data_IF_974751390248
#
_entry.id   IF_974751390248
#
_cell.length_a   1.000
_cell.length_b   1.000
_cell.length_c   1.000
_cell.angle_alpha   90.00
_cell.angle_beta   90.00
_cell.angle_gamma   90.00
#
_symmetry.space_group_name_H-M   'P 1'
#
loop_
_entity.id
_entity.type
_entity.pdbx_description
1 polymer ?
#
# COMPACT_ATOMS: atom_id res chain seq x y z
N UNK A 1 -3.24 32.28 -30.32
CA UNK A 1 -4.15 30.78 -29.59
C UNK A 1 -3.50 30.03 -30.41
N UNK A 2 -2.27 29.22 -30.06
CA UNK A 2 -1.53 27.87 -30.26
C UNK A 2 -1.65 26.85 -29.42
N UNK A 3 -1.44 26.10 -29.67
CA UNK A 3 -1.14 24.45 -28.81
C UNK A 3 0.31 24.14 -29.10
N UNK A 4 1.25 24.04 -28.64
CA UNK A 4 2.23 23.29 -28.63
C UNK A 4 2.43 21.75 -28.28
N UNK A 5 2.30 20.65 -29.01
CA UNK A 5 2.22 19.58 -28.93
C UNK A 5 4.11 19.35 -28.60
N UNK A 6 4.29 18.67 -27.13
CA UNK A 6 5.68 18.26 -26.87
C UNK A 6 5.23 16.57 -26.62
N UNK A 7 5.84 16.05 -28.06
CA UNK A 7 5.85 14.54 -27.51
C UNK A 7 7.13 14.48 -26.80
N UNK A 8 6.91 13.69 -25.54
CA UNK A 8 8.18 13.41 -25.04
C UNK A 8 8.25 12.01 -24.68
N UNK A 9 9.82 11.63 -25.16
CA UNK A 9 10.21 10.23 -25.58
C UNK A 9 10.59 9.62 -24.01
N UNK A 10 9.44 9.25 -23.38
CA UNK A 10 8.95 7.82 -22.14
C UNK A 10 10.12 6.51 -22.49
N UNK A 11 11.21 6.88 -21.64
CA UNK A 11 11.83 5.37 -21.67
C UNK A 11 11.61 4.92 -20.19
N UNK A 12 11.16 3.90 -20.42
CA UNK A 12 10.47 2.89 -18.76
C UNK A 12 12.23 2.78 -18.42
N UNK A 13 11.95 2.99 -16.85
CA UNK A 13 12.95 2.43 -16.20
C UNK A 13 13.13 0.80 -16.18
N UNK A 14 13.81 -0.24 -16.75
CA UNK A 14 14.08 -1.69 -16.64
C UNK A 14 14.21 -1.87 -15.24
N UNK A 15 13.38 -2.57 -14.53
CA UNK A 15 13.40 -2.85 -13.05
C UNK A 15 14.49 -4.15 -13.26
N UNK A 16 15.81 -3.68 -12.79
CA UNK A 16 16.69 -5.05 -12.78
C UNK A 16 16.51 -6.19 -11.71
N UNK A 17 16.06 -7.42 -12.68
CA UNK A 17 16.01 -8.62 -11.49
C UNK A 17 17.16 -8.68 -11.27
N UNK A 18 17.16 -9.35 -9.80
CA UNK A 18 18.17 -9.29 -9.03
C UNK A 18 18.15 -11.23 -9.26
N UNK A 19 19.04 -11.89 -10.22
CA UNK A 19 18.40 -13.37 -9.87
C UNK A 19 19.42 -13.97 -9.21
N UNK A 20 19.68 -14.49 -7.90
CA UNK A 20 20.82 -15.62 -7.13
C UNK A 20 21.33 -16.13 -7.68
N UNK A 21 22.34 -16.31 -7.80
CA UNK A 21 23.63 -17.28 -8.69
C UNK A 21 23.93 -18.12 -7.04
N UNK A 22 22.99 -19.38 -7.39
CA UNK A 22 23.61 -20.18 -6.24
C UNK A 22 25.07 -21.12 -7.00
N UNK A 23 26.10 -20.65 -6.40
CA UNK A 23 27.51 -20.85 -7.06
C UNK A 23 28.22 -21.79 -5.53
N UNK A 24 28.01 -23.22 -5.81
CA UNK A 24 28.57 -24.35 -5.26
C UNK A 24 30.30 -24.41 -5.11
N UNK A 25 30.72 -24.54 -4.27
CA UNK A 25 32.72 -24.97 -3.69
C UNK A 25 33.55 -24.48 -4.21
N UNK A 26 34.44 -24.51 -3.21
CA UNK A 26 35.55 -24.08 -3.57
C UNK A 26 36.45 -22.90 -4.15
N UNK A 27 37.14 -22.09 -3.23
CA UNK A 27 38.56 -21.19 -3.37
C UNK A 27 39.39 -22.14 -4.21
N UNK A 28 41.03 -21.56 -4.63
CA UNK A 28 41.28 -19.85 -3.97
C UNK A 28 41.70 -19.51 -5.67
N UNK A 29 42.04 -18.35 -5.31
CA UNK A 29 42.98 -16.78 -6.12
C UNK A 29 43.32 -17.09 -7.68
N UNK A 30 42.76 -16.13 -8.62
CA UNK A 30 43.68 -15.34 -8.87
C UNK A 30 43.63 -13.92 -9.47
N UNK A 31 44.20 -12.91 -9.87
CA UNK A 31 44.27 -11.40 -9.93
C UNK A 31 43.51 -11.62 -11.50
N UNK A 32 42.51 -10.77 -11.62
CA UNK A 32 42.51 -10.39 -13.29
C UNK A 32 42.27 -9.05 -13.46
N UNK A 33 43.37 -8.47 -14.07
CA UNK A 33 43.10 -7.22 -14.57
C UNK A 33 42.13 -6.82 -15.81
N UNK A 34 41.12 -6.06 -15.74
CA UNK A 34 40.17 -5.30 -16.89
C UNK A 34 40.71 -4.58 -17.50
N UNK A 35 41.17 -4.56 -18.57
CA UNK A 35 41.34 -3.18 -19.54
C UNK A 35 40.07 -2.71 -20.14
N UNK A 36 40.07 -1.58 -20.11
CA UNK A 36 38.87 -0.78 -20.86
C UNK A 36 39.30 -0.31 -22.16
N UNK A 37 38.49 -0.96 -22.92
CA UNK A 37 38.65 -0.38 -24.63
C UNK A 37 37.65 0.47 -24.97
N UNK A 38 37.55 1.84 -25.56
CA UNK A 38 36.71 2.24 -26.28
C UNK A 38 36.35 2.25 -27.59
N UNK A 39 35.06 1.63 -27.63
CA UNK A 39 34.34 1.95 -29.23
C UNK A 39 34.11 3.60 -29.66
N UNK A 40 34.35 3.39 -31.20
CA UNK A 40 34.13 5.10 -31.38
C UNK A 40 33.01 5.15 -32.20
N UNK A 41 33.37 6.73 -32.28
CA UNK A 41 32.09 7.48 -32.66
C UNK A 41 31.87 7.48 -34.34
N UNK A 42 31.12 7.52 -35.44
CA UNK A 42 30.57 7.55 -36.72
C UNK A 42 29.39 7.69 -36.77
N UNK A 43 28.20 8.38 -37.25
CA UNK A 43 28.99 9.43 -38.68
C UNK A 43 27.67 9.94 -39.70
N UNK A 44 26.70 10.94 -39.15
CA UNK A 44 25.90 12.07 -40.20
C UNK A 44 25.14 11.81 -41.57
N UNK A 45 24.70 12.74 -41.35
CA UNK A 45 23.56 13.17 -42.96
C UNK A 45 23.48 12.33 -43.83
N UNK A 46 22.09 12.32 -44.41
CA UNK A 46 21.82 13.17 -45.78
C UNK A 46 20.11 13.19 -45.58
N UNK A 47 19.65 14.65 -46.30
CA UNK A 47 18.61 15.20 -46.50
C UNK A 47 18.13 14.02 -48.05
N UNK A 48 16.32 14.20 -48.33
CA UNK A 48 16.12 14.95 -49.20
C UNK A 48 14.12 14.49 -49.63
N UNK A 49 13.24 15.44 -49.65
CA UNK A 49 12.31 15.82 -50.96
C UNK A 49 11.04 14.71 -50.70
N UNK A 50 9.79 15.02 -50.99
CA UNK A 50 8.57 15.27 -51.78
C UNK A 50 8.01 14.49 -50.96
N UNK A 51 6.27 14.98 -51.50
CA UNK A 51 4.68 14.56 -51.11
C UNK A 51 4.53 13.82 -52.72
N UNK A 52 3.24 13.48 -53.04
CA UNK A 52 2.23 13.86 -52.82
C UNK A 52 0.87 12.96 -52.59
N UNK A 53 0.22 13.86 -51.76
CA UNK A 53 -1.36 13.27 -52.28
C UNK A 53 -2.11 11.82 -53.13
N UNK A 54 -3.22 11.63 -52.13
CA UNK A 54 -4.73 11.27 -52.71
C UNK A 54 -5.94 11.06 -52.66
N UNK A 55 -6.97 12.10 -52.72
CA UNK A 55 -8.29 11.34 -52.08
C UNK A 55 -9.15 10.88 -52.89
N UNK A 56 -10.47 9.58 -52.84
CA UNK A 56 -11.60 10.98 -52.50
C UNK A 56 -12.41 9.94 -51.17
N UNK A 57 -13.49 10.28 -50.77
CA UNK A 57 -14.66 11.46 -51.54
C UNK A 57 -16.18 10.58 -51.14
N UNK A 58 -17.10 11.32 -50.15
CA UNK A 58 -18.69 11.23 -50.42
C UNK A 58 -19.23 9.69 -50.52
N UNK A 59 -20.62 9.67 -50.17
CA UNK A 59 -21.63 9.89 -49.14
C UNK A 59 -22.71 8.63 -48.73
N UNK A 60 -23.74 9.25 -48.16
CA UNK A 60 -25.05 8.99 -48.33
C UNK A 60 -25.75 7.78 -47.56
N UNK A 61 -26.48 7.94 -46.18
CA UNK A 61 -27.99 7.17 -45.55
C UNK A 61 -28.45 7.35 -47.06
N UNK A 62 -29.76 6.14 -46.73
CA UNK A 62 -30.72 5.95 -45.58
C UNK A 62 -31.36 5.14 -45.27
N UNK A 63 -32.24 5.37 -44.56
CA UNK A 63 -34.47 4.34 -44.35
C UNK A 63 -34.42 3.21 -43.72
N UNK A 64 -35.19 3.15 -43.34
CA UNK A 64 -35.63 1.86 -42.00
C UNK A 64 -36.91 1.32 -42.68
N UNK A 65 -36.78 -0.13 -42.52
CA UNK A 65 -37.91 -0.73 -42.03
C UNK A 65 -38.89 -1.28 -41.31
N UNK A 66 -39.73 -1.12 -40.58
CA UNK A 66 -40.47 -2.20 -39.97
C UNK A 66 -41.44 -2.97 -40.21
N UNK A 67 -41.50 -4.41 -39.80
CA UNK A 67 -42.67 -5.36 -40.53
C UNK A 67 -43.78 -5.95 -39.58
N UNK A 68 -44.76 -5.91 -39.18
CA UNK A 68 -46.04 -6.09 -38.45
C UNK A 68 -46.18 -7.53 -39.16
N UNK A 69 -46.18 -8.80 -38.26
CA UNK A 69 -46.82 -9.97 -38.80
C UNK A 69 -47.98 -10.18 -38.10
N UNK A 70 -49.02 -10.60 -38.54
CA UNK A 70 -50.71 -11.00 -37.99
C UNK A 70 -50.19 -12.82 -37.58
N UNK A 71 -51.41 -13.48 -36.79
CA UNK A 71 -51.11 -14.63 -36.28
C UNK A 71 -52.39 -15.37 -37.04
N UNK A 72 -52.34 -16.72 -36.23
CA UNK A 72 -52.91 -17.78 -36.79
C UNK A 72 -53.52 -18.69 -35.37
N UNK A 73 -54.81 -19.42 -35.55
CA UNK A 73 -56.05 -19.75 -34.45
C UNK A 73 -55.94 -20.82 -34.40
N UNK A 74 -56.20 -21.29 -32.90
CA UNK A 74 -56.21 -22.45 -32.44
C UNK A 74 -57.76 -23.07 -31.64
N UNK A 75 -58.16 -23.64 -31.72
CA UNK A 75 -59.29 -24.17 -31.47
C UNK A 75 -59.51 -25.01 -30.33
N UNK A 76 -61.17 -25.16 -29.64
CA UNK A 76 -61.48 -24.54 -28.09
C UNK A 76 -61.61 -26.05 -27.13
N UNK A 77 -60.94 -26.10 -26.09
CA UNK A 77 -60.99 -27.30 -25.26
C UNK A 77 -61.27 -26.66 -23.97
N UNK A 78 -62.42 -26.76 -22.98
CA UNK A 78 -63.12 -26.65 -21.80
C UNK A 78 -62.71 -28.21 -21.37
N UNK A 79 -63.06 -28.59 -20.13
CA UNK A 79 -63.06 -27.52 -19.09
C UNK A 79 -62.17 -27.94 -17.62
N UNK A 80 -62.72 -27.58 -16.82
CA UNK A 80 -62.14 -27.96 -14.91
C UNK A 80 -60.64 -27.75 -14.43
N UNK A 81 -60.08 -27.19 -14.07
CA UNK A 81 -60.01 -27.24 -12.46
C UNK A 81 -59.60 -26.36 -12.10
N UNK A 82 -60.27 -25.86 -10.92
CA UNK A 82 -59.21 -24.54 -10.20
C UNK A 82 -58.32 -25.19 -9.26
N UNK A 83 -57.73 -25.06 -9.88
CA UNK A 83 -56.19 -25.61 -8.79
C UNK A 83 -55.66 -24.12 -7.71
N UNK A 84 -55.78 -24.03 -7.14
CA UNK A 84 -55.31 -22.74 -6.11
C UNK A 84 -53.72 -22.46 -6.15
N UNK A 85 -52.98 -21.73 -6.63
CA UNK A 85 -51.87 -21.56 -7.16
C UNK A 85 -51.33 -21.15 -5.48
N UNK A 86 -50.86 -22.19 -4.62
CA UNK A 86 -50.10 -21.70 -3.45
C UNK A 86 -48.88 -20.62 -3.61
N UNK A 87 -48.80 -20.13 -2.89
CA UNK A 87 -47.54 -18.81 -3.47
C UNK A 87 -46.87 -19.60 -2.58
N UNK A 88 -45.76 -19.98 -3.57
CA UNK A 88 -44.36 -20.43 -3.03
C UNK A 88 -43.70 -19.47 -1.90
N UNK A 89 -44.01 -19.40 -0.48
CA UNK A 89 -43.63 -18.71 0.25
C UNK A 89 -42.14 -18.68 0.42
N UNK A 90 -41.43 -17.68 0.01
CA UNK A 90 -40.33 -17.39 -0.05
C UNK A 90 -39.46 -17.69 1.61
N UNK A 91 -39.08 -19.07 1.80
CA UNK A 91 -38.63 -19.25 2.81
C UNK A 91 -37.38 -18.44 3.29
N UNK A 92 -37.17 -17.35 4.29
CA UNK A 92 -36.37 -16.72 4.29
C UNK A 92 -35.12 -17.31 4.51
N UNK A 93 -33.76 -17.49 3.92
CA UNK A 93 -32.62 -17.63 3.38
C UNK A 93 -31.76 -17.84 4.97
N UNK A 94 -32.04 -18.51 5.26
CA UNK A 94 -31.73 -19.27 6.96
C UNK A 94 -30.10 -18.44 7.06
N UNK A 95 -29.84 -17.56 7.85
CA UNK A 95 -28.58 -16.61 8.14
C UNK A 95 -27.75 -17.63 8.92
N UNK A 96 -26.81 -18.62 8.20
CA UNK A 96 -25.99 -19.43 8.45
C UNK A 96 -25.23 -18.66 9.08
N UNK A 97 -25.23 -19.36 10.69
CA UNK A 97 -24.21 -18.69 11.72
C UNK A 97 -23.10 -18.89 11.29
N UNK A 98 -21.98 -17.19 11.95
CA UNK A 98 -20.48 -17.44 11.85
C UNK A 98 -19.98 -19.02 12.49
N UNK A 99 -20.98 -19.43 13.78
CA UNK A 99 -20.54 -20.70 14.62
C UNK A 99 -21.11 -21.99 13.38
N UNK A 100 -22.12 -21.72 12.94
CA UNK A 100 -22.35 -23.16 12.14
C UNK A 100 -21.70 -23.18 10.95
N UNK A 101 -21.31 -22.21 10.21
CA UNK A 101 -19.92 -22.10 9.44
C UNK A 101 -18.71 -22.72 9.87
N UNK A 102 -18.37 -22.35 10.84
CA UNK A 102 -17.16 -22.75 11.66
C UNK A 102 -16.92 -24.64 12.11
N UNK A 103 -18.31 -25.15 12.39
CA UNK A 103 -19.14 -26.35 12.80
C UNK A 103 -19.01 -27.25 11.79
N UNK A 104 -19.09 -26.65 10.58
CA UNK A 104 -19.32 -27.56 9.36
C UNK A 104 -17.85 -27.30 8.53
N UNK A 105 -16.98 -26.60 8.77
CA UNK A 105 -15.78 -26.44 8.37
C UNK A 105 -15.23 -27.56 8.89
N UNK A 106 -15.28 -27.62 10.35
CA UNK A 106 -14.33 -28.39 11.28
C UNK A 106 -15.07 -29.79 11.32
N UNK A 107 -16.30 -30.49 10.72
CA UNK A 107 -16.18 -31.65 10.75
C UNK A 107 -15.65 -31.96 9.23
N UNK A 108 -15.52 -31.46 8.23
CA UNK A 108 -15.08 -31.48 6.78
C UNK A 108 -13.60 -31.15 7.55
N UNK A 109 -12.74 -31.42 8.38
CA UNK A 109 -11.38 -30.88 8.76
C UNK A 109 -10.41 -29.62 8.40
N UNK A 110 -11.12 -28.59 8.34
CA UNK A 110 -11.32 -27.34 7.29
C UNK A 110 -11.21 -26.25 8.86
N UNK A 111 -10.74 -25.06 8.76
CA UNK A 111 -10.24 -23.97 9.73
C UNK A 111 -10.83 -22.86 8.86
N UNK A 112 -12.00 -22.44 9.42
CA UNK A 112 -12.39 -21.34 8.86
C UNK A 112 -11.61 -19.78 9.87
N UNK A 113 -11.04 -18.86 8.60
CA UNK A 113 -10.25 -18.29 8.65
C UNK A 113 -11.09 -16.96 8.72
N UNK A 114 -11.71 -15.43 9.27
CA UNK A 114 -11.61 -14.42 8.85
C UNK A 114 -11.10 -13.69 7.84
N UNK A 115 -11.71 -13.04 6.60
CA UNK A 115 -10.82 -12.48 5.30
C UNK A 115 -10.02 -10.99 6.34
N UNK A 116 -10.67 -10.54 6.99
CA UNK A 116 -10.38 -9.13 8.46
C UNK A 116 -9.23 -9.82 8.88
N UNK A 117 -8.77 -10.89 8.96
CA UNK A 117 -7.82 -11.08 10.01
C UNK A 117 -6.49 -10.88 9.00
N UNK A 118 -6.72 -11.39 7.73
CA UNK A 118 -5.46 -11.60 6.76
C UNK A 118 -5.34 -9.47 6.62
N UNK A 119 -6.62 -8.94 6.74
CA UNK A 119 -6.51 -7.20 6.22
C UNK A 119 -5.97 -6.69 6.95
N UNK A 120 -6.23 -6.91 8.19
CA UNK A 120 -5.61 -6.42 9.26
C UNK A 120 -3.83 -6.96 9.44
N UNK A 121 -3.31 -8.23 9.33
CA UNK A 121 -2.59 -9.07 9.14
C UNK A 121 -1.44 -7.97 8.08
N UNK A 122 -1.73 -7.99 7.26
CA UNK A 122 -1.31 -7.45 5.91
C UNK A 122 -1.07 -5.51 6.10
N UNK A 123 -2.12 -4.89 6.75
CA UNK A 123 -1.75 -3.27 6.92
C UNK A 123 -1.00 -3.44 7.84
N UNK A 124 -0.80 -4.23 9.16
CA UNK A 124 0.15 -3.95 10.01
C UNK A 124 1.20 -4.68 9.87
N UNK A 125 1.44 -5.31 8.67
CA UNK A 125 2.68 -5.77 8.13
C UNK A 125 3.30 -4.34 7.31
N UNK A 126 2.58 -3.43 6.87
CA UNK A 126 3.24 -2.31 5.81
C UNK A 126 3.11 -1.31 6.92
N UNK A 127 2.27 -1.26 7.65
CA UNK A 127 2.23 0.05 9.00
C UNK A 127 3.66 0.31 9.72
N UNK A 128 3.37 -1.18 10.02
CA UNK A 128 5.39 -1.41 11.13
C UNK A 128 7.01 -1.41 10.02
N UNK A 129 6.44 -1.47 8.48
CA UNK A 129 7.58 -1.63 8.05
C UNK A 129 7.83 -0.32 7.79
N UNK A 130 6.88 1.15 7.72
CA UNK A 130 6.62 2.35 7.73
C UNK A 130 7.25 2.88 9.41
N UNK A 131 8.82 3.13 9.16
CA UNK A 131 9.37 3.52 10.13
C UNK A 131 10.78 4.66 10.33
N UNK A 132 10.97 5.57 11.09
CA UNK A 132 12.57 5.82 11.32
C UNK A 132 13.63 4.65 11.10
N UNK A 133 14.25 4.42 10.27
CA UNK A 133 15.41 3.88 10.67
C UNK A 133 16.32 4.71 11.43
N UNK A 134 16.95 4.17 12.61
CA UNK A 134 17.96 4.99 13.43
C UNK A 134 19.27 4.58 12.67
N UNK A 135 20.09 5.87 12.92
CA UNK A 135 21.56 5.64 12.70
C UNK A 135 21.87 6.50 11.22
N UNK A 136 22.66 6.33 10.68
CA UNK A 136 23.34 7.14 9.24
C UNK A 136 22.70 6.60 7.92
N UNK A 137 21.63 5.70 7.99
CA UNK A 137 21.34 5.36 6.79
C UNK A 137 19.92 4.87 6.93
N UNK A 138 19.32 5.74 6.70
CA UNK A 138 18.00 5.96 6.61
C UNK A 138 17.42 5.32 5.44
N UNK A 139 17.25 4.04 5.34
CA UNK A 139 16.81 3.14 4.27
C UNK A 139 14.87 3.04 4.11
N UNK A 140 14.59 3.74 3.27
CA UNK A 140 13.32 4.02 3.44
C UNK A 140 12.76 3.28 2.23
N UNK A 141 12.97 1.85 2.23
CA UNK A 141 12.72 0.86 1.53
C UNK A 141 11.89 -0.30 2.30
N UNK A 142 11.24 -1.32 2.11
CA UNK A 142 10.79 -2.37 2.74
C UNK A 142 10.74 -3.05 1.98
N UNK A 143 10.67 -4.34 2.45
CA UNK A 143 10.57 -5.64 1.19
C UNK A 143 9.81 -7.02 3.03
N UNK A 144 8.61 -7.23 2.60
CA UNK A 144 7.71 -7.81 3.84
C UNK A 144 7.78 -9.25 2.98
N UNK A 145 8.24 -10.32 3.77
CA UNK A 145 7.86 -11.75 3.48
C UNK A 145 6.63 -12.07 4.09
N UNK A 146 5.42 -12.64 3.80
CA UNK A 146 4.59 -13.44 5.09
C UNK A 146 4.29 -14.89 4.28
N UNK A 147 4.60 -15.82 5.72
CA UNK A 147 4.36 -16.96 4.64
C UNK A 147 2.63 -17.33 4.93
N UNK A 148 2.19 -18.62 4.08
CA UNK A 148 0.74 -18.93 4.53
C UNK A 148 -0.23 -17.89 4.23
N UNK A 149 0.14 -16.92 3.69
CA UNK A 149 -1.38 -15.67 3.46
C UNK A 149 -2.29 -16.58 2.24
N UNK A 150 -3.18 -17.04 2.18
CA UNK A 150 -4.36 -18.14 0.86
C UNK A 150 -4.48 -17.20 -0.01
N UNK A 151 -4.11 -17.53 -1.32
CA UNK A 151 -4.48 -16.56 -2.25
C UNK A 151 -6.05 -16.02 -2.72
N UNK A 152 -6.85 -17.24 -1.94
CA UNK A 152 -8.25 -16.91 -1.90
C UNK A 152 -8.72 -15.08 -1.30
N UNK A 153 -7.63 -15.28 0.01
CA UNK A 153 -7.92 -14.04 1.14
C UNK A 153 -7.38 -12.47 0.40
N UNK A 154 -6.11 -12.59 -0.11
CA UNK A 154 -5.72 -11.56 -1.26
C UNK A 154 -6.47 -10.97 -2.34
N UNK A 155 -6.59 -12.06 -2.98
CA UNK A 155 -8.07 -11.36 -3.83
C UNK A 155 -9.04 -10.76 -3.44
N UNK A 156 -9.57 -11.20 -2.16
CA UNK A 156 -10.59 -10.28 -1.35
C UNK A 156 -10.45 -9.03 -1.42
N UNK A 157 -9.21 -8.44 -0.54
CA UNK A 157 -8.39 -7.21 0.35
C UNK A 157 -8.03 -6.27 -0.94
N UNK A 158 -7.38 -7.20 -1.71
CA UNK A 158 -6.55 -5.75 -2.88
C UNK A 158 -7.66 -6.39 -4.37
N UNK A 159 -7.56 -4.90 -4.97
CA UNK A 159 -8.35 -4.94 -6.19
C UNK A 159 -7.92 -5.70 -7.10
N UNK A 160 -7.95 -5.80 -8.36
CA UNK A 160 -8.15 -6.65 -9.49
C UNK A 160 -6.58 -6.83 -9.64
N UNK A 161 -5.30 -7.90 -9.92
CA UNK A 161 -4.25 -7.82 -10.10
C UNK A 161 -4.26 -7.83 -11.63
N UNK A 162 -2.74 -6.67 -11.51
CA UNK A 162 -2.14 -6.72 -13.18
C UNK A 162 -1.69 -8.20 -13.79
N UNK A 163 -1.42 -8.89 -13.05
CA UNK A 163 -1.13 -10.57 -13.77
C UNK A 163 -1.17 -11.72 -12.93
N UNK A 164 -1.68 -12.13 -13.52
CA UNK A 164 -2.56 -13.66 -12.66
C UNK A 164 -1.88 -14.66 -13.69
N UNK A 165 -1.58 -15.82 -12.76
CA UNK A 165 -1.15 -17.23 -13.44
C UNK A 165 -1.61 -18.27 -12.85
N UNK A 166 -1.54 -19.36 -12.75
CA UNK A 166 -1.70 -20.38 -12.21
C UNK A 166 -0.73 -20.40 -10.98
N UNK A 167 0.63 -20.00 -11.08
CA UNK A 167 1.60 -20.36 -9.99
C UNK A 167 1.70 -19.25 -9.43
N UNK A 168 1.89 -17.50 -9.43
CA UNK A 168 1.94 -16.86 -9.14
C UNK A 168 0.63 -15.51 -9.15
N UNK A 169 0.54 -14.46 -9.20
CA UNK A 169 -0.10 -13.07 -9.04
C UNK A 169 0.65 -12.09 -8.95
N UNK A 170 0.55 -11.04 -9.36
CA UNK A 170 1.31 -9.59 -8.93
C UNK A 170 0.23 -8.14 -9.54
N UNK A 171 0.51 -7.91 -7.99
CA UNK A 171 -0.30 -5.92 -8.30
C UNK A 171 0.64 -5.23 -7.64
N UNK A 172 1.03 -4.21 -9.25
CA UNK A 172 1.99 -3.35 -9.12
C UNK A 172 1.42 -1.76 -9.31
N UNK A 173 1.99 -1.24 -8.67
CA UNK A 173 1.28 0.73 -8.86
C UNK A 173 2.59 1.27 -8.89
N UNK A 174 2.37 2.22 -9.88
CA UNK A 174 3.35 2.70 -10.38
C UNK A 174 3.55 4.26 -9.57
N UNK A 175 2.36 5.28 -9.23
CA UNK A 175 2.30 6.38 -8.86
C UNK A 175 1.76 5.91 -7.31
N UNK A 176 2.41 7.26 -6.95
CA UNK A 176 1.97 7.50 -5.27
C UNK A 176 0.57 7.77 -5.00
N UNK A 177 0.00 8.35 -5.96
CA UNK A 177 -1.56 8.46 -5.71
C UNK A 177 -2.21 7.12 -5.76
N UNK A 178 -2.25 6.08 -6.96
CA UNK A 178 -2.55 4.82 -6.81
C UNK A 178 -2.51 4.20 -5.47
N UNK A 179 -1.04 4.38 -5.28
CA UNK A 179 -0.44 3.44 -4.02
C UNK A 179 -1.42 3.85 -2.76
N UNK A 180 -2.15 5.60 -2.13
CA UNK A 180 -2.77 6.31 -1.31
C UNK A 180 -4.10 5.68 -1.51
N UNK A 181 -4.76 5.61 -2.73
CA UNK A 181 -6.21 4.93 -3.16
C UNK A 181 -6.32 3.37 -2.82
N UNK A 182 -5.53 2.80 -3.23
CA UNK A 182 -5.44 1.51 -2.43
C UNK A 182 -5.51 1.10 -1.16
N UNK A 183 -4.82 1.83 -0.83
CA UNK A 183 -4.01 1.93 0.84
C UNK A 183 -4.96 1.92 1.77
N UNK A 184 -6.15 3.50 1.63
CA UNK A 184 -7.04 4.42 2.44
C UNK A 184 -7.65 3.71 3.20
N UNK A 185 -8.22 2.43 2.76
CA UNK A 185 -9.09 1.58 3.56
C UNK A 185 -8.31 -0.04 4.30
N UNK A 186 -7.11 0.34 3.76
CA UNK A 186 -6.68 -0.73 4.27
C UNK A 186 -5.37 -0.74 5.95
N UNK A 187 -5.16 0.40 5.53
CA UNK A 187 -3.98 0.99 6.46
C UNK A 187 -4.45 1.25 7.51
N UNK A 188 -5.59 1.62 7.96
CA UNK A 188 -6.45 1.88 9.19
C UNK A 188 -6.72 0.55 9.86
N UNK A 189 -6.42 -0.33 8.96
CA UNK A 189 -6.82 -1.33 9.70
C UNK A 189 -6.01 -1.93 10.78
N UNK A 190 -4.46 -1.67 10.69
CA UNK A 190 -3.15 -1.77 11.15
C UNK A 190 -3.51 -1.28 12.58
N UNK A 191 -4.40 -0.41 13.33
CA UNK A 191 -4.24 -0.22 14.78
C UNK A 191 -3.33 1.12 15.21
N UNK A 192 -2.38 0.96 13.95
CA UNK A 192 -1.52 2.60 14.17
C UNK A 192 -2.17 3.80 13.68
N UNK A 193 -1.31 4.85 13.86
CA UNK A 193 -2.01 5.91 13.22
C UNK A 193 -1.27 6.32 11.98
N UNK A 194 -2.44 5.70 11.07
CA UNK A 194 -2.19 5.83 9.44
C UNK A 194 -3.36 6.74 8.69
N UNK A 195 -3.20 7.26 8.07
CA UNK A 195 -4.48 7.50 6.82
C UNK A 195 -3.81 7.69 5.61
N UNK A 196 -4.65 7.55 4.44
CA UNK A 196 -4.33 7.06 3.37
C UNK A 196 -2.71 6.34 2.84
N UNK A 197 -1.74 6.31 2.05
CA UNK A 197 -0.62 5.94 2.28
C UNK A 197 0.48 6.10 3.28
N UNK A 198 -0.27 6.96 4.62
CA UNK A 198 0.84 7.60 5.29
C UNK A 198 0.84 7.17 6.71
N UNK A 199 1.89 6.93 7.43
CA UNK A 199 2.01 6.43 8.77
C UNK A 199 2.62 7.50 9.61
N UNK A 200 1.60 8.31 10.76
CA UNK A 200 2.43 9.28 11.47
C UNK A 200 3.59 8.20 12.33
N UNK A 201 4.51 8.93 12.60
CA UNK A 201 6.11 8.21 14.17
C UNK A 201 5.90 8.99 14.67
N UNK A 202 5.13 8.83 15.88
CA UNK A 202 5.73 9.43 17.49
C UNK A 202 6.56 8.52 18.08
N UNK A 203 7.74 9.20 18.30
CA UNK A 203 8.34 8.20 19.70
C UNK A 203 7.96 8.39 20.94
N UNK A 204 7.75 7.09 21.84
CA UNK A 204 7.45 7.39 23.38
C UNK A 204 7.92 8.09 24.25
N UNK A 205 9.40 9.11 23.56
CA UNK A 205 9.51 10.25 24.40
C UNK A 205 9.24 11.22 24.07
N UNK A 206 8.29 11.77 22.98
CA UNK A 206 8.00 12.63 21.98
C UNK A 206 5.93 12.60 22.36
N UNK A 207 5.60 13.91 22.79
CA UNK A 207 4.37 13.78 23.07
C UNK A 207 3.24 14.31 21.61
N UNK A 208 4.05 14.79 20.88
CA UNK A 208 3.65 15.19 19.54
C UNK A 208 4.13 14.27 18.42
N UNK A 209 3.15 14.07 16.98
CA UNK A 209 3.72 13.55 15.83
C UNK A 209 4.53 14.40 15.21
N UNK A 210 5.90 14.45 14.89
CA UNK A 210 6.94 15.56 14.32
C UNK A 210 7.25 14.34 12.96
N UNK A 211 7.43 13.23 12.86
CA UNK A 211 7.53 12.49 11.18
C UNK A 211 6.43 12.33 10.81
N UNK A 212 6.40 12.19 9.36
CA UNK A 212 5.19 10.96 8.55
C UNK A 212 6.15 10.65 8.18
N UNK A 213 5.76 9.13 7.72
CA UNK A 213 6.15 7.50 6.65
C UNK A 213 5.23 7.86 5.67
N UNK A 214 5.23 8.04 4.58
CA UNK A 214 4.12 7.89 3.39
C UNK A 214 5.04 6.96 2.36
N UNK A 215 4.30 6.17 1.63
CA UNK A 215 4.47 5.42 1.26
C UNK A 215 4.92 5.97 -0.69
N UNK A 216 5.76 5.61 -1.43
CA UNK A 216 5.95 6.21 -3.15
C UNK A 216 5.45 5.23 -3.90
N UNK A 217 5.13 5.62 -5.10
CA UNK A 217 4.87 4.83 -6.18
C UNK A 217 5.96 3.51 -6.11
N UNK A 218 5.45 2.76 -6.88
CA UNK A 218 6.83 1.59 -6.95
C UNK A 218 6.06 0.35 -6.11
N UNK A 219 4.97 0.16 -5.48
CA UNK A 219 4.84 -0.85 -4.67
C UNK A 219 4.45 -1.66 -5.54
N UNK A 220 5.21 -2.71 -4.83
CA UNK A 220 4.91 -4.48 -5.39
C UNK A 220 4.15 -4.88 -4.40
N UNK A 221 2.96 -6.06 -4.71
CA UNK A 221 2.78 -7.11 -3.86
C UNK A 221 2.64 -8.20 -4.87
N UNK A 222 3.34 -9.29 -4.48
CA UNK A 222 3.22 -10.58 -5.08
C UNK A 222 2.86 -11.84 -4.02
N UNK A 223 1.94 -12.56 -4.84
CA UNK A 223 1.79 -13.94 -4.32
C UNK A 223 1.97 -14.78 -4.96
N UNK A 224 2.19 -16.00 -4.44
CA UNK A 224 3.18 -17.13 -5.36
C UNK A 224 3.33 -18.44 -4.42
N UNK A 225 3.21 -19.76 -4.97
CA UNK A 225 3.32 -21.36 -4.02
C UNK A 225 4.90 -21.15 -4.19
N UNK A 226 5.81 -21.44 -3.37
CA UNK A 226 7.32 -21.73 -3.11
C UNK A 226 7.31 -22.91 -3.35
N UNK A 227 8.44 -23.54 -3.66
CA UNK A 227 9.00 -24.32 -4.46
C UNK A 227 9.04 -25.84 -3.25
N UNK A 228 8.43 -25.09 -1.75
CA UNK A 228 7.71 -26.35 -0.71
C UNK A 228 6.31 -26.47 -0.56
N UNK A 229 5.86 -25.93 -1.36
CA UNK A 229 4.20 -26.09 -1.41
C UNK A 229 3.64 -24.68 -1.12
N UNK A 230 4.44 -24.29 0.34
CA UNK A 230 3.57 -23.01 1.16
C UNK A 230 3.55 -21.71 -0.13
N UNK A 231 2.27 -21.03 0.70
CA UNK A 231 1.58 -19.81 -0.50
C UNK A 231 2.37 -18.78 0.21
N UNK A 232 2.74 -17.71 -0.22
CA UNK A 232 3.57 -16.53 0.17
C UNK A 232 3.55 -15.65 -0.52
N UNK A 233 3.02 -14.12 0.62
CA UNK A 233 2.78 -13.13 0.32
C UNK A 233 3.91 -12.22 0.35
N UNK A 234 4.56 -11.76 -0.91
CA UNK A 234 5.95 -10.31 -0.81
C UNK A 234 5.22 -9.01 -0.93
N UNK A 235 5.33 -8.08 0.01
CA UNK A 235 4.83 -6.79 -0.27
C UNK A 235 6.67 -5.90 -0.48
N UNK A 236 6.81 -5.34 -1.92
CA UNK A 236 7.93 -4.52 -1.86
C UNK A 236 7.74 -3.14 -2.35
N UNK A 237 8.21 -1.99 -1.12
CA UNK A 237 7.79 -0.97 -1.81
C UNK A 237 9.25 0.00 -1.59
N UNK A 238 9.24 1.47 -1.89
CA UNK A 238 9.72 2.45 -1.27
C UNK A 238 8.59 3.61 -0.36
N UNK A 239 9.25 4.39 0.31
CA UNK A 239 8.20 5.21 1.02
C UNK A 239 9.53 6.59 1.52
N UNK A 240 9.13 7.86 2.09
CA UNK A 240 9.82 8.85 2.12
C UNK A 240 9.04 9.21 3.78
N UNK A 241 10.15 10.20 4.27
CA UNK A 241 9.88 10.66 5.64
C UNK A 241 9.79 12.24 5.30
N UNK A 242 9.05 12.80 5.73
CA UNK A 242 8.80 14.20 5.91
C UNK A 242 8.81 14.62 7.60
N UNK A 243 9.39 15.71 7.18
CA UNK A 243 9.43 16.24 8.90
C UNK A 243 8.18 17.56 8.67
N UNK A 244 8.16 18.12 10.39
CA UNK A 244 6.94 18.98 10.48
C UNK A 244 7.44 20.51 9.80
N UNK A 245 8.59 20.58 9.11
CA UNK A 245 8.78 21.66 8.46
C UNK A 245 8.37 21.27 6.88
N UNK A 246 8.25 20.12 6.90
CA UNK A 246 8.06 19.74 5.33
C UNK A 246 8.60 19.23 4.21
N UNK A 247 10.21 19.21 4.97
CA UNK A 247 11.21 18.71 4.60
C UNK A 247 11.23 17.53 4.55
N UNK A 248 11.71 17.20 3.09
CA UNK A 248 11.43 15.77 2.84
C UNK A 248 13.39 15.25 3.29
N UNK A 249 12.95 14.32 4.01
CA UNK A 249 14.54 13.20 4.07
C UNK A 249 14.62 12.53 2.56
N UNK A 250 15.09 12.59 1.32
CA UNK A 250 15.24 10.92 0.55
C UNK A 250 16.04 10.16 1.41
N UNK A 251 15.71 8.77 0.56
CA UNK A 251 15.96 7.49 0.84
C UNK A 251 18.03 7.75 0.78
N UNK A 252 18.41 7.22 2.12
CA UNK A 252 20.13 7.32 2.00
C UNK A 252 20.20 5.24 1.76
N UNK A 253 20.56 5.28 0.91
CA UNK A 253 21.50 4.27 0.91
C UNK A 253 23.25 3.92 0.47
N UNK A 254 23.48 2.77 1.28
CA UNK A 254 24.95 3.09 1.48
C UNK A 254 25.60 2.60 0.03
N UNK A 255 24.83 2.12 -0.96
CA UNK A 255 25.42 1.88 -1.71
C UNK A 255 25.35 3.29 -2.92
N UNK A 256 25.62 4.30 -2.14
CA UNK A 256 25.96 6.19 -3.34
C UNK A 256 24.93 6.44 -3.62
N UNK A 257 23.71 5.88 -4.12
CA UNK A 257 23.00 6.25 -4.57
C UNK A 257 21.43 6.76 -4.30
N UNK A 258 21.61 8.48 -3.39
CA UNK A 258 20.13 8.87 -3.24
C UNK A 258 18.96 8.88 -4.67
N UNK A 259 18.04 8.36 -4.25
CA UNK A 259 16.99 8.04 -5.04
C UNK A 259 16.64 9.87 -5.17
N UNK A 260 17.21 10.42 -6.31
CA UNK A 260 16.44 11.47 -6.50
C UNK A 260 15.10 11.24 -6.74
N UNK A 261 13.83 12.43 -6.17
CA UNK A 261 12.52 12.56 -6.00
C UNK A 261 13.17 13.82 -7.41
N UNK A 262 12.15 13.49 -8.56
CA UNK A 262 12.04 15.28 -9.41
C UNK A 262 10.76 16.46 -8.58
N UNK A 263 11.15 16.93 -8.83
CA UNK A 263 10.13 18.18 -7.94
C UNK A 263 8.52 18.21 -8.17
N UNK A 264 8.26 17.28 -8.70
CA UNK A 264 6.54 16.92 -9.69
C UNK A 264 6.45 15.76 -8.67
N UNK A 265 7.24 14.93 -8.41
CA UNK A 265 7.16 13.65 -7.10
C UNK A 265 7.00 14.26 -5.53
N UNK A 266 7.70 15.06 -5.55
CA UNK A 266 8.20 15.97 -4.33
C UNK A 266 6.85 16.49 -3.95
N UNK A 267 6.39 17.41 -5.02
CA UNK A 267 5.12 18.05 -4.67
C UNK A 267 4.04 17.67 -4.63
N UNK A 268 3.81 15.94 -5.15
CA UNK A 268 2.79 15.38 -5.13
C UNK A 268 2.56 14.27 -4.23
N UNK A 269 4.16 13.86 -3.58
CA UNK A 269 4.00 13.40 -1.95
C UNK A 269 4.21 14.33 -1.03
N UNK A 270 4.36 15.97 -1.13
CA UNK A 270 4.03 16.68 0.18
C UNK A 270 2.78 17.03 0.08
N UNK A 271 1.57 16.77 -1.22
CA UNK A 271 -0.37 17.42 -1.31
C UNK A 271 -0.51 16.03 -0.63
N UNK A 272 -0.44 14.83 -0.74
CA UNK A 272 -0.45 13.43 -0.25
C UNK A 272 -0.21 13.57 1.46
N UNK A 273 0.83 13.85 1.50
CA UNK A 273 1.52 13.92 3.44
C UNK A 273 0.19 14.98 3.93
N UNK A 274 0.28 16.27 3.49
CA UNK A 274 -0.40 16.92 3.72
C UNK A 274 -2.37 16.80 4.30
N UNK A 275 -2.53 16.23 3.24
CA UNK A 275 -3.97 15.44 3.26
C UNK A 275 -4.18 14.58 4.37
N UNK A 276 -2.91 13.64 4.25
CA UNK A 276 -2.87 12.37 5.51
C UNK A 276 -2.88 12.99 6.93
N UNK A 277 -2.25 14.25 6.84
CA UNK A 277 -1.70 14.89 7.94
C UNK A 277 -2.95 15.41 8.63
N UNK A 278 -3.82 16.21 7.91
CA UNK A 278 -5.13 16.70 7.81
C UNK A 278 -6.08 15.49 8.80
N UNK A 279 -6.50 14.19 7.62
CA UNK A 279 -7.02 12.96 8.51
C UNK A 279 -6.85 13.06 9.24
N UNK A 280 -5.19 12.85 9.93
CA UNK A 280 -5.09 12.09 11.01
C UNK A 280 -5.02 13.15 12.20
N UNK A 281 -4.85 14.41 12.02
CA UNK A 281 -5.69 15.49 12.77
C UNK A 281 -6.86 15.65 13.45
N UNK A 282 -7.55 15.00 12.19
CA UNK A 282 -9.06 15.39 12.32
C UNK A 282 -9.84 14.43 13.19
N UNK A 283 -9.17 12.88 13.16
CA UNK A 283 -9.28 11.53 14.26
C UNK A 283 -8.85 11.62 15.19
N UNK A 284 -8.23 12.86 15.23
CA UNK A 284 -7.68 13.31 17.51
C UNK A 284 -6.23 13.17 17.36
N UNK A 285 -5.20 12.87 16.22
CA UNK A 285 -3.74 12.65 16.56
C UNK A 285 -2.90 13.81 16.95
N UNK A 286 -2.11 13.49 17.39
CA UNK A 286 -1.42 14.91 18.52
C UNK A 286 -0.41 15.16 17.59
N UNK A 287 -0.70 16.39 16.15
CA UNK A 287 0.11 16.51 15.35
C UNK A 287 1.16 17.52 16.55
N UNK A 288 2.32 17.83 15.38
CA UNK A 288 2.96 19.04 16.30
C UNK A 288 2.67 20.39 16.10
N UNK A 289 3.52 21.34 16.42
CA UNK A 289 3.37 22.96 16.22
C UNK A 289 3.25 23.14 14.41
N UNK A 290 4.25 22.10 14.15
CA UNK A 290 4.95 22.60 12.77
C UNK A 290 4.13 21.96 11.72
N UNK A 291 3.34 20.94 11.57
CA UNK A 291 2.21 20.12 11.45
C UNK A 291 0.76 21.57 11.20
N UNK A 292 0.57 21.39 12.40
CA UNK A 292 -0.99 22.43 12.56
C UNK A 292 -0.50 23.65 11.83
N UNK A 293 0.66 24.65 11.48
CA UNK A 293 0.77 25.60 10.50
C UNK A 293 1.19 25.19 9.19
N UNK A 294 1.73 24.41 8.54
CA UNK A 294 1.47 23.56 7.77
C UNK A 294 -0.27 23.20 7.27
N UNK A 295 -0.83 22.99 7.85
CA UNK A 295 -2.15 22.64 7.69
C UNK A 295 -3.54 24.07 7.66
N UNK A 296 -2.72 25.21 8.06
CA UNK A 296 -3.30 26.55 8.36
C UNK A 296 -4.00 26.73 9.73
N UNK A 297 -3.73 26.03 10.58
CA UNK A 297 -4.25 26.19 11.83
C UNK A 297 -3.68 26.51 12.78
N UNK A 298 -3.09 28.15 12.96
CA UNK A 298 -1.76 28.67 13.86
C UNK A 298 -2.69 28.52 15.60
N UNK A 299 -4.09 28.74 15.34
CA UNK A 299 -4.37 28.32 16.97
C UNK A 299 -4.36 26.86 17.54
N UNK A 300 -4.43 25.73 16.72
CA UNK A 300 -4.29 24.43 16.89
C UNK A 300 -2.47 24.52 17.38
N UNK A 301 -1.47 24.96 16.64
CA UNK A 301 -0.17 25.20 16.72
C UNK A 301 0.03 25.82 18.04
N UNK A 302 -0.57 27.25 18.17
CA UNK A 302 -0.54 27.67 19.44
C UNK A 302 -0.48 26.67 20.37
N UNK A 303 -2.24 26.31 20.64
CA UNK A 303 -2.17 25.48 22.14
C UNK A 303 -1.13 24.16 22.24
N UNK A 304 -1.15 23.68 20.85
CA UNK A 304 0.13 22.26 21.25
C UNK A 304 1.70 23.12 21.87
N UNK A 305 1.87 24.66 21.80
CA UNK A 305 3.31 25.11 21.59
C UNK A 305 3.39 25.34 23.38
N UNK A 306 2.44 25.92 23.65
CA UNK A 306 1.46 26.38 25.07
C UNK A 306 2.02 25.22 25.96
N UNK A 307 1.15 23.79 25.42
CA UNK A 307 1.26 22.25 25.92
C UNK A 307 2.69 21.86 25.90
N UNK A 308 3.32 21.71 24.95
CA UNK A 308 4.82 21.16 25.25
C UNK A 308 6.00 21.90 26.14
N UNK A 309 5.53 23.36 25.65
CA UNK A 309 6.35 23.94 26.69
C UNK A 309 6.16 23.59 28.57
N UNK A 310 4.74 23.95 28.82
CA UNK A 310 3.97 23.44 29.92
C UNK A 310 4.87 21.70 30.27
N UNK A 311 5.03 21.13 29.47
CA UNK A 311 5.71 19.80 29.87
C UNK A 311 7.02 20.00 30.20
N UNK A 312 7.76 20.97 29.42
CA UNK A 312 9.16 20.93 29.14
C UNK A 312 9.27 21.72 30.21
N UNK A 313 8.64 22.47 31.14
CA UNK A 313 8.77 22.89 32.77
C UNK A 313 8.69 22.18 33.77
N UNK A 314 7.61 21.17 33.77
CA UNK A 314 7.55 20.14 34.49
C UNK A 314 8.74 19.09 34.88
N UNK A 315 9.45 18.96 33.38
CA UNK A 315 10.45 17.98 32.89
C UNK A 315 11.62 19.01 33.69
N UNK A 316 11.92 20.09 34.32
CA UNK A 316 13.00 20.51 34.78
C UNK A 316 13.23 20.91 36.36
N UNK A 317 11.76 20.42 37.04
CA UNK A 317 12.14 20.22 38.32
C UNK A 317 13.15 19.45 38.84
N UNK A 318 13.81 20.57 39.57
CA UNK A 318 15.04 19.41 40.26
C UNK A 318 14.94 18.51 40.66
N UNK A 319 15.79 17.51 40.69
CA UNK A 319 15.56 15.80 41.35
C UNK A 319 16.39 16.04 43.11
N UNK A 320 16.01 17.21 43.37
CA UNK A 320 16.60 17.53 44.87
C UNK A 320 14.89 17.21 45.58
N UNK A 321 13.44 17.49 44.76
CA UNK A 321 12.29 17.12 45.82
C UNK A 321 11.67 15.94 45.47
N UNK A 322 12.32 15.04 44.76
CA UNK A 322 11.56 13.78 44.19
C UNK A 322 12.19 13.00 45.43
N UNK A 323 11.44 13.24 46.55
CA UNK A 323 11.48 12.89 48.07
C UNK A 323 11.14 10.90 48.06
N UNK A 324 12.40 10.61 48.76
CA UNK A 324 12.73 8.90 48.17
C UNK A 324 11.27 8.54 49.04
N UNK A 325 10.26 7.97 48.39
CA UNK A 325 9.56 6.76 48.98
C UNK A 325 9.87 5.76 48.81
N UNK A 326 10.85 5.56 50.02
CA UNK A 326 11.46 3.78 49.70
C UNK A 326 10.29 3.06 49.44
N UNK A 327 10.24 2.23 48.61
CA UNK A 327 10.00 0.69 47.96
C UNK A 327 10.28 -0.01 49.05
N UNK A 328 9.66 -0.16 49.96
CA UNK A 328 10.26 -1.59 50.58
C UNK A 328 10.09 -3.06 49.68
N UNK A 329 11.25 -3.02 49.18
CA UNK A 329 11.53 -4.37 48.82
C UNK A 329 10.82 -5.74 49.64
N UNK A 330 9.94 -6.11 49.44
CA UNK A 330 9.49 -7.25 49.99
C UNK A 330 9.53 -8.61 48.78
N UNK A 331 10.54 -9.34 49.45
CA UNK A 331 11.22 -10.58 49.30
C UNK A 331 10.39 -11.67 50.26
N UNK A 332 9.53 -12.17 48.98
CA UNK A 332 9.07 -13.30 49.42
C UNK A 332 9.78 -14.83 49.05
N UNK A 333 10.28 -15.39 50.39
CA UNK A 333 10.66 -16.19 50.31
C UNK A 333 10.52 -17.33 50.13
N UNK A 334 10.13 -18.35 48.77
CA UNK A 334 9.47 -19.61 48.70
C UNK A 334 10.56 -20.20 49.04
N UNK A 335 10.41 -20.83 50.32
CA UNK A 335 10.88 -21.89 51.10
C UNK A 335 10.59 -23.38 50.38
N UNK A 336 12.13 -23.56 49.44
CA UNK A 336 11.98 -24.94 48.81
C UNK A 336 11.97 -26.11 49.80
N UNK A 337 10.88 -26.65 50.06
CA UNK A 337 10.91 -27.99 50.82
C UNK A 337 11.40 -29.21 49.69
N UNK A 338 12.75 -29.39 49.94
CA UNK A 338 13.00 -30.69 49.36
C UNK A 338 12.44 -31.82 50.57
N UNK A 339 12.06 -32.67 49.91
CA UNK A 339 11.16 -34.28 50.52
C UNK A 339 10.95 -35.27 49.25
#
# INVERSE_FOLDING_TARGET
MEAAEMSSFRRSPRLLTLVPTTAEGTNPSTATHFTMQPCSRVGDDSMQHSAPLCAPTTDSLPEANTTTSKGVPSMPIEPNTSAAVVPLSAAPAASVTIAQLQEMALSLGCVVTPIKKWAKAIAHAIASSLRTREGDFIYQSASIRMPEVPRAAVMQILPEPKSSSASQITWEWEYASEVSQCLSNLLPLSGMQTAGATRAIQRPSEPVIRVMATMMGGLEIRHFKSNRGSEVLTINFLYILMGEMGDLHPPKDPQRREIGLDDVEATELRQIVLRDARAMGEAGAQLSPGWWRQLGNEQRAQVTEAHLTNLEAIRQVPLAERATRATRDTYEIESVQTC
#
